data_IF_558725734139
#
_entry.id   IF_558725734139
#
_cell.length_a   1.000
_cell.length_b   1.000
_cell.length_c   1.000
_cell.angle_alpha   90.00
_cell.angle_beta   90.00
_cell.angle_gamma   90.00
#
_symmetry.space_group_name_H-M   'P 1'
#
loop_
_entity.id
_entity.type
_entity.pdbx_description
1 polymer ?
#
# COMPACT_ATOMS: atom_id res chain seq x y z
N UNK A 1 -32.53 -12.39 10.44
CA UNK A 1 -31.28 -11.55 11.25
C UNK A 1 -30.04 -11.58 10.42
N UNK A 2 -29.72 -11.04 9.03
CA UNK A 2 -28.27 -11.19 8.43
C UNK A 2 -27.32 -10.86 8.88
N UNK A 3 -26.29 -11.25 8.98
CA UNK A 3 -25.25 -10.89 9.32
C UNK A 3 -24.84 -9.74 8.34
N UNK A 4 -24.84 -8.37 9.44
CA UNK A 4 -23.95 -7.19 8.85
C UNK A 4 -22.81 -7.49 8.39
N UNK A 5 -21.96 -7.61 7.26
CA UNK A 5 -20.70 -7.63 6.66
C UNK A 5 -20.27 -6.71 6.81
N UNK A 6 -19.17 -6.38 8.12
CA UNK A 6 -18.35 -5.59 8.73
C UNK A 6 -17.08 -5.68 7.79
N UNK A 7 -16.72 -5.20 6.68
CA UNK A 7 -15.39 -5.23 5.73
C UNK A 7 -14.81 -4.21 6.00
N UNK A 8 -14.81 -3.12 7.14
CA UNK A 8 -13.71 -2.32 7.62
C UNK A 8 -12.53 -2.74 7.76
N UNK A 9 -11.41 -3.16 6.32
CA UNK A 9 -10.26 -3.30 6.30
C UNK A 9 -9.17 -1.57 6.54
N UNK A 10 -8.83 -1.86 7.99
CA UNK A 10 -8.08 -0.63 8.40
C UNK A 10 -6.16 -1.15 7.83
N UNK A 11 -6.17 -0.45 7.12
CA UNK A 11 -4.53 -0.43 6.55
C UNK A 11 -3.87 0.79 7.43
N UNK A 12 -2.56 0.24 7.87
CA UNK A 12 -1.30 1.31 8.73
C UNK A 12 -0.46 1.47 7.92
N UNK A 13 0.37 2.36 7.61
CA UNK A 13 1.54 2.86 6.84
C UNK A 13 2.28 3.36 8.26
N UNK A 14 4.09 3.30 8.51
CA UNK A 14 4.35 3.98 9.39
C UNK A 14 5.61 4.70 8.62
N UNK A 15 5.91 5.95 9.02
CA UNK A 15 6.41 7.09 8.29
C UNK A 15 7.66 7.98 8.50
N UNK A 16 8.72 8.28 8.38
CA UNK A 16 9.45 9.44 9.42
C UNK A 16 9.59 10.54 8.39
N UNK A 17 8.60 11.76 8.90
CA UNK A 17 8.65 13.26 9.03
C UNK A 17 9.94 14.19 9.36
N UNK A 18 10.94 14.26 8.00
CA UNK A 18 12.24 14.81 8.18
C UNK A 18 11.73 16.07 8.54
N UNK A 19 10.70 16.96 8.22
CA UNK A 19 10.53 18.43 8.59
C UNK A 19 9.89 18.88 9.89
N UNK A 20 9.08 17.69 10.64
CA UNK A 20 8.46 17.72 12.15
C UNK A 20 9.63 16.96 12.76
N UNK A 21 10.51 16.38 12.46
CA UNK A 21 11.57 15.49 13.41
C UNK A 21 10.57 14.55 13.99
N UNK A 22 9.76 13.81 13.56
CA UNK A 22 9.04 12.53 14.40
C UNK A 22 8.71 11.61 13.46
N UNK A 23 7.45 10.50 14.10
CA UNK A 23 7.14 9.68 12.69
C UNK A 23 5.69 9.93 12.96
N UNK A 24 5.00 9.59 11.77
CA UNK A 24 3.38 9.53 11.88
C UNK A 24 3.25 7.94 10.88
N UNK A 25 1.98 7.99 11.47
CA UNK A 25 0.89 7.06 11.46
C UNK A 25 -0.21 7.31 10.59
N UNK A 26 -0.41 6.37 9.39
CA UNK A 26 -1.51 6.61 8.26
C UNK A 26 -2.43 5.27 8.42
N UNK A 27 -3.14 5.76 8.69
CA UNK A 27 -4.87 4.97 8.64
C UNK A 27 -5.34 4.96 6.92
N UNK A 28 -5.22 4.30 6.29
CA UNK A 28 -6.21 4.25 5.05
C UNK A 28 -7.13 2.95 5.68
N UNK A 29 -8.48 3.81 4.74
CA UNK A 29 -10.03 2.57 4.68
C UNK A 29 -10.42 2.53 3.91
N UNK A 30 -11.20 2.14 3.35
CA UNK A 30 -12.45 1.96 2.64
C UNK A 30 -14.18 2.08 2.98
N UNK A 31 -15.23 3.00 3.20
CA UNK A 31 -16.62 3.25 3.44
C UNK A 31 -16.74 2.49 2.52
N UNK A 32 -17.83 1.46 2.23
CA UNK A 32 -19.20 1.20 1.17
C UNK A 32 -19.75 2.03 1.56
N UNK A 33 -20.36 2.81 0.92
CA UNK A 33 -21.69 3.49 0.81
C UNK A 33 -22.18 3.20 -0.18
N UNK A 34 -23.64 1.67 0.30
CA UNK A 34 -24.29 1.59 -0.92
C UNK A 34 -26.14 2.49 -0.89
N UNK A 35 -25.90 3.55 -2.23
CA UNK A 35 -25.77 2.57 -3.12
C UNK A 35 -24.56 3.51 -4.20
N UNK A 36 -23.79 4.47 -3.80
CA UNK A 36 -22.86 5.26 -4.08
C UNK A 36 -21.38 4.19 -4.39
N UNK A 37 -20.18 5.21 -4.96
CA UNK A 37 -18.80 4.43 -5.33
C UNK A 37 -18.25 4.89 -3.44
N UNK A 38 -17.36 3.41 -3.41
CA UNK A 38 -16.81 3.27 -2.42
C UNK A 38 -16.04 4.92 -2.20
N UNK A 39 -16.05 5.02 -1.09
CA UNK A 39 -15.05 6.44 -0.61
C UNK A 39 -14.26 6.00 0.59
N UNK A 40 -12.63 6.14 0.59
CA UNK A 40 -11.49 5.97 0.95
C UNK A 40 -11.41 6.95 1.82
N UNK A 41 -11.31 6.63 3.21
CA UNK A 41 -10.40 8.02 4.48
C UNK A 41 -9.58 7.60 4.69
N UNK A 42 -8.46 8.63 4.77
CA UNK A 42 -7.17 8.49 5.41
C UNK A 42 -6.93 9.44 6.58
N UNK A 43 -6.50 9.44 7.43
CA UNK A 43 -6.34 9.54 9.08
C UNK A 43 -4.72 9.58 9.40
N UNK A 44 -4.62 10.62 9.86
CA UNK A 44 -2.92 10.51 10.41
C UNK A 44 -2.74 10.88 11.57
N UNK A 45 -1.96 10.05 12.18
CA UNK A 45 -1.67 10.29 13.92
C UNK A 45 -0.09 10.45 13.75
N UNK A 46 0.63 11.78 14.46
CA UNK A 46 1.39 12.06 15.04
C UNK A 46 2.24 11.42 16.06
N UNK A 47 3.18 10.92 15.75
CA UNK A 47 3.83 9.99 17.38
C UNK A 47 4.00 11.39 18.39
N UNK A 48 3.89 11.24 19.13
CA UNK A 48 3.66 11.43 20.50
C UNK A 48 2.50 12.89 20.81
N UNK A 49 1.29 12.82 19.72
CA UNK A 49 0.28 13.70 19.67
C UNK A 49 -0.73 12.78 20.27
N UNK A 50 -2.05 13.69 20.49
CA UNK A 50 -3.21 12.69 20.96
C UNK A 50 -4.51 12.59 20.45
N UNK A 51 -4.38 12.81 18.97
CA UNK A 51 -5.78 12.78 18.34
C UNK A 51 -5.08 12.55 17.04
N UNK A 52 -5.96 11.37 15.99
CA UNK A 52 -5.85 11.37 14.72
C UNK A 52 -6.94 12.31 13.93
N UNK A 53 -6.35 13.10 12.67
CA UNK A 53 -6.99 13.50 11.72
C UNK A 53 -7.03 13.45 10.51
N UNK A 54 -8.42 13.68 10.41
CA UNK A 54 -8.85 13.32 8.70
C UNK A 54 -7.49 14.40 7.64
N UNK A 55 -7.16 13.72 6.71
CA UNK A 55 -6.81 14.59 5.51
C UNK A 55 -7.16 14.48 4.40
N UNK A 56 -7.14 14.91 3.21
CA UNK A 56 -7.92 14.65 2.08
C UNK A 56 -7.58 13.70 1.34
N UNK A 57 -8.77 13.06 1.21
CA UNK A 57 -8.49 11.50 0.64
C UNK A 57 -8.42 11.62 -1.15
N UNK A 58 -7.47 10.50 -1.55
CA UNK A 58 -7.68 10.50 -2.82
C UNK A 58 -8.01 9.21 -3.27
N UNK A 59 -8.63 9.45 -4.34
CA UNK A 59 -10.03 8.86 -4.92
C UNK A 59 -9.18 7.02 -5.71
N UNK A 60 -8.45 6.46 -4.70
CA UNK A 60 -7.85 5.19 -5.34
C UNK A 60 -8.34 4.33 -4.05
N UNK A 61 -7.92 2.44 -4.31
CA UNK A 61 -8.19 1.91 -3.44
C UNK A 61 -6.33 0.71 -3.38
N UNK A 62 -6.29 0.92 -2.10
CA UNK A 62 -4.77 0.38 -2.42
C UNK A 62 -5.01 -1.52 -2.61
N UNK A 63 -3.78 -1.78 -2.67
CA UNK A 63 -3.78 -3.01 -4.08
C UNK A 63 -4.44 -4.49 -2.90
N UNK A 64 -3.66 -4.22 -1.69
CA UNK A 64 -4.03 -4.80 -0.64
C UNK A 64 -5.23 -5.28 -0.35
N UNK A 65 -6.32 -4.33 -0.04
CA UNK A 65 -7.63 -4.39 -0.07
C UNK A 65 -8.37 -5.58 -0.49
N UNK A 66 -7.62 -5.57 -1.65
CA UNK A 66 -8.15 -6.57 -3.06
C UNK A 66 -8.00 -8.29 -2.44
N UNK A 67 -7.23 -8.50 -1.60
CA UNK A 67 -7.00 -9.71 -1.33
C UNK A 67 -7.28 -9.70 0.43
N UNK A 68 -8.35 -10.74 0.59
CA UNK A 68 -8.85 -10.97 1.78
C UNK A 68 -8.26 -12.02 2.51
N UNK A 69 -7.55 -12.67 2.05
CA UNK A 69 -6.54 -13.97 2.51
C UNK A 69 -5.10 -13.18 3.30
N UNK A 70 -4.59 -12.04 2.84
CA UNK A 70 -3.58 -12.15 3.07
C UNK A 70 -3.28 -10.30 3.30
N UNK A 71 -3.81 -9.75 4.37
CA UNK A 71 -3.52 -8.20 4.27
C UNK A 71 -2.66 -7.38 4.59
N UNK A 72 -0.99 -8.37 4.69
CA UNK A 72 0.13 -8.00 5.22
C UNK A 72 0.95 -7.19 4.03
N UNK A 73 0.68 -7.95 2.39
CA UNK A 73 1.38 -7.83 1.19
C UNK A 73 0.83 -6.10 0.66
N UNK A 74 1.53 -5.37 0.11
CA UNK A 74 1.64 -4.02 -0.09
C UNK A 74 1.02 -2.98 0.78
N UNK A 75 1.72 -3.37 2.16
CA UNK A 75 1.29 -1.83 2.96
C UNK A 75 2.25 -1.19 2.61
N UNK A 76 1.82 0.60 2.75
CA UNK A 76 2.38 1.72 2.53
C UNK A 76 4.29 1.29 2.65
N UNK A 77 4.40 1.59 1.87
CA UNK A 77 6.43 1.90 1.89
C UNK A 77 6.94 3.44 1.72
N UNK A 78 7.24 3.57 3.12
CA UNK A 78 8.48 4.79 4.01
C UNK A 78 9.55 4.50 2.78
N UNK A 79 9.33 6.03 2.04
CA UNK A 79 10.69 6.27 1.37
C UNK A 79 10.63 7.78 1.35
N UNK A 80 12.19 8.24 2.10
CA UNK A 80 12.49 9.42 1.96
C UNK A 80 11.14 10.72 2.07
N UNK A 81 11.09 10.58 3.04
CA UNK A 81 9.44 11.31 3.88
C UNK A 81 8.45 11.25 3.16
N UNK A 82 8.20 10.25 2.47
CA UNK A 82 6.80 10.26 1.96
C UNK A 82 6.46 8.26 2.05
N UNK A 83 5.15 8.14 1.91
CA UNK A 83 4.73 6.82 2.13
C UNK A 83 4.01 6.11 0.76
N UNK A 84 4.50 5.49 0.19
CA UNK A 84 3.92 4.96 -1.18
C UNK A 84 3.57 3.43 -1.21
N UNK A 85 2.60 3.56 -2.42
CA UNK A 85 1.36 2.55 -2.21
C UNK A 85 0.98 2.21 -3.53
N UNK A 86 1.20 1.36 -3.59
CA UNK A 86 0.69 0.56 -5.22
C UNK A 86 -1.20 0.54 -4.95
N UNK A 87 -1.96 1.32 -5.69
CA UNK A 87 -3.60 1.32 -5.83
C UNK A 87 -4.05 1.21 -7.34
N UNK A 88 -5.33 0.78 -7.00
CA UNK A 88 -5.88 0.41 -8.22
C UNK A 88 -6.79 2.11 -8.14
N UNK A 89 -6.89 2.72 -9.96
CA UNK A 89 -7.97 3.44 -10.19
C UNK A 89 -9.04 3.06 -10.30
N UNK A 90 -10.25 3.86 -10.73
CA UNK A 90 -11.55 3.57 -11.35
C UNK A 90 -12.09 2.26 -10.75
N UNK A 91 -13.78 2.29 -11.30
CA UNK A 91 -14.26 1.11 -10.86
C UNK A 91 -14.41 0.16 -9.72
N UNK A 92 -14.82 0.63 -8.56
CA UNK A 92 -15.18 0.52 -7.36
C UNK A 92 -16.48 -0.40 -6.93
N UNK A 93 -16.33 -1.89 -6.36
CA UNK A 93 -17.24 -2.27 -6.66
C UNK A 93 -16.76 -3.68 -5.13
N UNK A 94 -17.54 -3.64 -3.88
CA UNK A 94 -17.08 -4.48 -2.88
C UNK A 94 -16.91 -5.98 -2.88
N UNK A 95 -16.97 -6.58 -4.62
CA UNK A 95 -16.50 -7.48 -5.09
C UNK A 95 -15.49 -8.07 -5.80
N UNK A 96 -14.61 -6.47 -6.14
CA UNK A 96 -13.52 -6.04 -7.18
C UNK A 96 -12.63 -7.01 -6.60
N UNK A 97 -12.03 -7.99 -6.53
CA UNK A 97 -10.88 -9.07 -6.77
C UNK A 97 -9.86 -8.78 -7.55
N UNK A 98 -8.57 -8.99 -7.48
CA UNK A 98 -7.34 -9.01 -8.39
C UNK A 98 -7.33 -9.36 -9.48
N UNK A 99 -8.56 -10.69 -10.09
CA UNK A 99 -8.34 -11.25 -11.17
C UNK A 99 -9.73 -10.58 -11.87
N UNK A 100 -10.16 -9.33 -11.73
CA UNK A 100 -10.91 -8.70 -12.64
C UNK A 100 -9.95 -7.79 -12.81
N UNK A 101 -8.78 -7.34 -12.65
CA UNK A 101 -7.90 -6.14 -13.30
C UNK A 101 -7.71 -6.74 -14.70
N UNK A 102 -8.05 -6.35 -15.63
CA UNK A 102 -7.76 -6.10 -17.10
C UNK A 102 -6.75 -5.60 -18.09
N UNK A 103 -6.59 -4.47 -17.09
CA UNK A 103 -6.04 -3.10 -18.08
C UNK A 103 -4.57 -2.35 -16.84
N UNK A 104 -3.56 -2.87 -17.42
CA UNK A 104 -2.50 -2.30 -16.30
C UNK A 104 -2.31 -0.74 -16.17
N UNK A 105 -2.85 -0.09 -16.92
CA UNK A 105 -3.45 1.58 -16.88
C UNK A 105 -4.16 1.90 -15.38
N UNK A 106 -5.12 0.81 -15.21
CA UNK A 106 -5.95 0.98 -13.25
C UNK A 106 -4.79 1.11 -12.86
N UNK A 107 -3.64 0.45 -12.73
CA UNK A 107 -2.47 0.33 -11.56
C UNK A 107 -1.83 2.13 -11.39
N UNK A 108 -1.37 2.33 -10.40
CA UNK A 108 -1.33 3.47 -9.70
C UNK A 108 -0.19 3.97 -8.87
N UNK A 109 1.03 4.19 -8.81
CA UNK A 109 1.69 4.30 -7.40
C UNK A 109 0.82 5.57 -6.67
N UNK A 110 0.41 5.49 -5.66
CA UNK A 110 0.22 7.13 -5.01
C UNK A 110 1.70 7.41 -3.62
N UNK A 111 1.90 8.41 -3.89
CA UNK A 111 3.15 9.05 -2.74
C UNK A 111 2.21 9.90 -2.05
N UNK A 112 2.41 9.79 -0.68
CA UNK A 112 2.30 10.99 0.49
C UNK A 112 3.30 11.11 0.94
N UNK A 113 3.17 12.42 0.96
CA UNK A 113 3.65 13.93 1.44
C UNK A 113 3.64 13.78 2.79
N UNK A 114 4.60 13.24 3.63
CA UNK A 114 4.24 13.19 5.45
C UNK A 114 4.48 14.60 5.45
N UNK A 115 5.19 15.48 5.03
CA UNK A 115 5.31 16.86 5.58
C UNK A 115 4.42 17.79 5.16
N UNK A 116 3.74 17.63 4.03
CA UNK A 116 2.91 18.64 3.65
C UNK A 116 1.20 17.97 3.54
N UNK A 117 1.30 16.27 3.70
CA UNK A 117 0.06 15.68 3.88
C UNK A 117 -0.85 15.93 2.40
N UNK A 118 0.06 15.97 1.29
CA UNK A 118 -0.53 15.71 -0.09
C UNK A 118 -0.66 14.68 -1.28
N UNK A 119 -1.32 14.60 -1.27
CA UNK A 119 -0.59 13.25 -2.99
C UNK A 119 -0.08 13.53 -3.82
N UNK A 120 0.59 12.77 -4.38
CA UNK A 120 0.77 12.64 -6.16
C UNK A 120 0.82 11.17 -6.27
N UNK A 121 0.46 11.51 -7.72
CA UNK A 121 0.46 9.56 -8.54
C UNK A 121 1.82 9.86 -9.27
N UNK A 122 2.94 9.33 -8.87
CA UNK A 122 3.77 8.83 -9.69
C UNK A 122 3.73 7.83 -10.69
N UNK A 123 4.53 7.82 -11.80
CA UNK A 123 4.67 6.92 -12.49
C UNK A 123 5.28 5.43 -12.22
N UNK A 124 4.42 4.31 -12.97
CA UNK A 124 4.50 3.25 -13.01
C UNK A 124 6.33 2.92 -13.44
N UNK A 125 6.73 1.91 -13.18
CA UNK A 125 8.15 1.34 -13.10
C UNK A 125 8.29 1.14 -14.79
N UNK A 126 9.14 1.14 -15.51
CA UNK A 126 9.30 0.52 -16.32
C UNK A 126 9.57 -0.95 -16.63
N UNK A 127 8.85 -1.09 -17.69
CA UNK A 127 8.78 -2.44 -17.98
C UNK A 127 7.11 -3.29 -17.35
N UNK A 128 6.76 -1.97 -16.48
CA UNK A 128 5.41 -2.95 -16.02
C UNK A 128 4.37 -2.57 -17.32
N UNK A 129 4.15 -3.39 -18.52
CA UNK A 129 3.38 -2.73 -19.65
C UNK A 129 1.85 -3.81 -19.87
N UNK A 130 2.05 -4.69 -18.80
CA UNK A 130 0.96 -5.74 -18.72
C UNK A 130 0.34 -5.60 -17.12
N UNK A 131 -0.41 -6.83 -17.31
CA UNK A 131 -1.14 -7.05 -15.95
C UNK A 131 -0.19 -8.37 -15.27
N UNK A 132 0.13 -7.94 -14.25
CA UNK A 132 1.00 -9.29 -14.13
C UNK A 132 -0.13 -10.56 -13.41
N UNK A 133 0.34 -11.64 -13.65
CA UNK A 133 -0.40 -12.92 -13.45
C UNK A 133 -0.70 -13.13 -11.74
N UNK A 134 0.47 -12.62 -11.15
CA UNK A 134 0.60 -12.60 -9.36
C UNK A 134 0.54 -10.90 -9.18
N UNK A 135 0.31 -11.00 -7.84
CA UNK A 135 -0.60 -9.70 -7.43
C UNK A 135 1.17 -8.79 -7.44
N UNK A 136 1.38 -7.81 -7.82
CA UNK A 136 2.60 -6.94 -7.92
C UNK A 136 2.86 -5.96 -6.38
N UNK A 137 4.15 -6.14 -5.93
CA UNK A 137 4.62 -5.55 -4.24
C UNK A 137 5.06 -4.53 -4.78
N UNK A 138 5.22 -3.34 -3.95
CA UNK A 138 6.26 -2.71 -4.43
C UNK A 138 7.57 -2.42 -2.92
N UNK A 139 8.42 -2.30 -3.58
CA UNK A 139 9.50 -2.47 -2.62
C UNK A 139 10.49 -1.43 -2.89
N UNK A 140 11.12 -1.33 -1.70
CA UNK A 140 12.49 -0.63 -1.55
C UNK A 140 13.45 -1.25 -2.65
N UNK A 141 14.10 -0.53 -3.73
CA UNK A 141 15.41 -1.28 -4.32
C UNK A 141 16.67 -0.24 -3.98
N UNK A 142 16.47 0.83 -3.54
CA UNK A 142 17.81 1.49 -3.03
C UNK A 142 16.90 2.69 -2.29
N UNK A 143 18.23 3.51 -1.27
CA UNK A 143 17.82 4.32 -0.83
C UNK A 143 17.01 5.33 -1.35
N UNK A 144 17.04 5.67 -2.76
CA UNK A 144 15.79 6.53 -3.48
C UNK A 144 15.32 6.10 -4.87
N UNK A 145 15.01 4.98 -4.59
CA UNK A 145 13.89 4.02 -5.46
C UNK A 145 13.15 3.31 -5.02
N UNK A 146 11.90 3.24 -5.69
CA UNK A 146 11.23 2.18 -5.35
C UNK A 146 11.07 0.75 -6.91
N UNK A 147 10.96 0.05 -6.44
CA UNK A 147 10.34 -0.70 -7.94
C UNK A 147 9.36 -1.96 -7.60
N UNK A 148 8.51 -2.02 -8.38
CA UNK A 148 7.22 -3.27 -8.28
C UNK A 148 7.83 -4.89 -8.56
N UNK A 149 7.22 -6.21 -7.71
CA UNK A 149 8.28 -7.45 -8.20
C UNK A 149 7.20 -8.23 -7.62
N UNK A 150 6.98 -9.23 -8.07
CA UNK A 150 6.27 -10.15 -8.04
C UNK A 150 6.03 -11.34 -6.18
N UNK A 151 4.82 -11.28 -6.14
CA UNK A 151 4.75 -11.78 -4.94
C UNK A 151 5.66 -12.88 -4.36
N UNK A 152 5.69 -13.69 -5.61
CA UNK A 152 6.81 -14.82 -5.24
C UNK A 152 7.85 -15.11 -5.34
N UNK A 153 8.54 -13.59 -5.35
CA UNK A 153 9.78 -13.31 -4.80
C UNK A 153 10.19 -12.58 -3.90
N UNK A 154 9.09 -12.66 -2.51
CA UNK A 154 9.30 -12.04 -1.45
C UNK A 154 10.03 -13.19 -0.46
N UNK A 155 9.87 -14.33 -0.93
CA UNK A 155 10.50 -15.28 -0.14
C UNK A 155 11.78 -15.26 -0.45
N UNK A 156 13.00 -15.11 -0.77
CA UNK A 156 14.44 -15.42 0.07
C UNK A 156 15.42 -14.69 0.91
N UNK A 157 15.20 -14.12 2.02
CA UNK A 157 16.10 -12.96 2.44
C UNK A 157 16.85 -13.77 3.10
N UNK A 158 17.08 -15.41 3.16
CA UNK A 158 17.61 -16.00 4.98
C UNK A 158 19.38 -16.26 3.97
N UNK A 159 20.01 -15.27 4.62
CA UNK A 159 21.47 -15.71 4.07
C UNK A 159 21.75 -16.64 4.82
N UNK A 160 22.45 -18.05 3.89
CA UNK A 160 23.17 -18.84 4.05
C UNK A 160 24.66 -18.74 4.45
N UNK A 161 24.52 -18.49 5.87
CA UNK A 161 26.09 -18.31 6.84
C UNK A 161 27.08 -19.83 6.36
N UNK A 162 28.03 -19.75 5.71
CA UNK A 162 28.58 -20.68 5.39
C UNK A 162 29.03 -21.75 6.42
N UNK A 163 28.54 -22.91 7.02
CA UNK A 163 28.60 -24.20 7.79
C UNK A 163 29.73 -24.50 7.05
N UNK A 164 31.31 -24.06 7.62
CA UNK A 164 32.13 -24.79 7.33
C UNK A 164 32.20 -26.22 8.14
N UNK A 165 31.73 -27.18 7.69
CA UNK A 165 31.46 -28.24 9.07
C UNK A 165 33.39 -29.02 9.09
N UNK A 166 34.24 -28.46 9.42
CA UNK A 166 35.59 -29.50 9.51
C UNK A 166 35.34 -30.72 9.68
N UNK A 167 36.07 -31.56 9.05
CA UNK A 167 36.41 -33.14 9.23
C UNK A 167 36.89 -33.27 10.57
N UNK A 168 36.76 -34.72 11.47
CA UNK A 168 37.70 -35.99 11.01
C UNK A 168 37.04 -36.80 9.49
#
# INVERSE_FOLDING_TARGET
MGSKSCSLCFQFALGYDDSSKTYKVVEFHVEENKPALAKSEVKVFILGGNCWRNIQSFPVIPLNWLDYGNTSINSGVHLSGTINWLAIHKYFHQYYIYEYISHVEQFVIISLDLSTETYKQLLLPQGFDEVPFVQPVLKISNPNSIKMVDESEVGNGGTKEDEKHLIP
#
